data_IF_979203057792
#
_entry.id   IF_979203057792
#
_cell.length_a   1.000
_cell.length_b   1.000
_cell.length_c   1.000
_cell.angle_alpha   90.00
_cell.angle_beta   90.00
_cell.angle_gamma   90.00
#
_symmetry.space_group_name_H-M   'P 1'
#
loop_
_entity.id
_entity.type
_entity.pdbx_description
1 polymer ?
#
# COMPACT_ATOMS: atom_id res chain seq x y z
N UNK A 1 -1.39 19.32 6.88
CA UNK A 1 -2.01 18.48 5.46
C UNK A 1 -1.78 17.63 5.13
N UNK A 2 -0.60 16.67 5.79
CA UNK A 2 -0.25 15.28 5.78
C UNK A 2 -1.77 14.58 5.71
N UNK A 3 -2.29 14.55 6.74
CA UNK A 3 -3.24 13.77 8.14
C UNK A 3 -4.57 13.87 6.95
N UNK A 4 -4.57 14.99 6.35
CA UNK A 4 -6.24 14.84 5.17
C UNK A 4 -5.76 14.15 4.14
N UNK A 5 -4.53 14.19 3.51
CA UNK A 5 -3.96 13.89 2.22
C UNK A 5 -3.66 12.18 2.82
N UNK A 6 -3.25 11.41 3.85
CA UNK A 6 -3.48 9.75 4.31
C UNK A 6 -4.91 9.64 4.34
N UNK A 7 -6.36 10.31 5.15
CA UNK A 7 -7.07 10.34 5.06
C UNK A 7 -7.89 10.15 3.40
N UNK A 8 -7.58 11.27 2.36
CA UNK A 8 -8.10 10.59 1.46
C UNK A 8 -7.55 9.53 0.13
N UNK A 9 -6.05 9.76 0.64
CA UNK A 9 -5.20 7.95 -0.40
C UNK A 9 -5.53 6.93 0.45
N UNK A 10 -5.92 6.85 1.61
CA UNK A 10 -6.23 5.31 2.34
C UNK A 10 -4.74 5.38 2.60
N UNK A 11 -5.22 4.42 4.02
CA UNK A 11 -3.78 4.11 5.20
C UNK A 11 -3.72 2.71 4.07
N UNK A 12 -4.51 1.89 3.89
CA UNK A 12 -4.03 0.69 3.34
C UNK A 12 -4.47 0.36 2.02
N UNK A 13 -3.81 -1.03 1.18
CA UNK A 13 -4.94 -1.41 0.02
C UNK A 13 -4.43 -3.20 -0.12
N UNK A 14 -6.05 -3.50 -0.23
CA UNK A 14 -5.87 -4.89 -0.25
C UNK A 14 -5.88 -5.40 -1.70
N UNK A 15 -5.05 -6.39 -2.12
CA UNK A 15 -4.37 -6.81 -3.29
C UNK A 15 -4.60 -8.75 -3.46
N UNK A 16 -5.38 -9.17 -4.30
CA UNK A 16 -5.29 -10.55 -4.38
C UNK A 16 -3.90 -11.35 -5.06
N UNK A 17 -3.63 -13.10 -4.85
CA UNK A 17 -2.64 -13.07 -4.76
C UNK A 17 -3.53 -14.48 -6.07
N UNK A 18 -2.79 -14.46 -7.08
CA UNK A 18 -3.65 -15.53 -7.98
C UNK A 18 -2.48 -16.74 -8.46
N UNK A 19 -2.14 -18.17 -7.89
CA UNK A 19 -0.95 -18.70 -8.32
C UNK A 19 0.73 -18.02 -7.87
N UNK A 20 0.43 -17.80 -6.50
CA UNK A 20 1.64 -17.11 -5.76
C UNK A 20 1.81 -15.62 -6.07
N UNK A 21 1.10 -15.33 -7.13
CA UNK A 21 2.18 -14.38 -7.84
C UNK A 21 0.70 -12.72 -7.27
N UNK A 22 1.21 -11.63 -7.09
CA UNK A 22 0.51 -10.32 -7.07
C UNK A 22 -0.77 -10.43 -8.29
N UNK A 23 -1.67 -10.39 -7.81
CA UNK A 23 -2.83 -10.14 -9.33
C UNK A 23 -2.71 -8.69 -9.43
N UNK A 24 -2.02 -8.19 -10.26
CA UNK A 24 -1.90 -6.44 -10.52
C UNK A 24 -2.39 -5.85 -12.30
N UNK A 25 -2.95 -5.73 -12.49
CA UNK A 25 -3.21 -5.06 -13.65
C UNK A 25 -1.93 -4.29 -14.70
N UNK A 26 -1.36 -4.51 -16.04
CA UNK A 26 -0.52 -3.96 -16.37
C UNK A 26 -0.13 -3.04 -16.01
N UNK A 27 -0.40 -1.94 -15.40
CA UNK A 27 -0.42 -0.34 -14.88
C UNK A 27 -0.69 -0.40 -13.33
N UNK A 28 -1.04 -0.97 -12.61
CA UNK A 28 -1.11 -1.09 -11.31
C UNK A 28 0.14 -1.06 -10.49
N UNK A 29 0.32 0.19 -10.04
CA UNK A 29 1.58 -0.28 -8.85
C UNK A 29 1.15 -0.03 -7.84
N UNK A 30 1.89 -0.48 -6.52
CA UNK A 30 1.79 -0.52 -5.02
C UNK A 30 2.94 0.96 -4.53
N UNK A 31 2.04 1.73 -3.93
CA UNK A 31 2.93 2.65 -3.47
C UNK A 31 2.99 3.16 -2.07
N UNK A 32 4.40 3.63 -1.57
CA UNK A 32 4.35 4.06 -0.13
C UNK A 32 4.19 5.33 -0.65
N UNK A 33 3.53 6.33 -0.60
CA UNK A 33 2.98 7.60 -0.25
C UNK A 33 3.23 8.12 0.89
N UNK A 34 4.21 9.01 0.95
CA UNK A 34 4.63 9.97 2.09
C UNK A 34 4.41 11.09 2.03
N UNK A 35 3.73 11.29 3.52
CA UNK A 35 3.44 13.41 3.55
C UNK A 35 4.02 13.75 4.33
N UNK A 36 4.99 13.25 5.09
CA UNK A 36 5.69 14.08 6.28
C UNK A 36 6.84 13.65 6.75
N UNK A 37 8.00 13.47 5.55
CA UNK A 37 9.48 12.56 5.65
C UNK A 37 10.34 12.70 6.60
N UNK A 38 10.81 12.75 6.41
CA UNK A 38 12.36 13.09 7.76
C UNK A 38 12.18 12.58 8.90
N UNK A 39 11.45 11.19 8.88
CA UNK A 39 11.51 10.74 9.91
C UNK A 39 11.78 8.65 9.47
N UNK A 40 12.15 7.62 10.23
CA UNK A 40 12.03 6.77 9.84
C UNK A 40 10.12 5.85 10.11
N UNK A 41 9.82 5.94 9.03
CA UNK A 41 8.69 5.29 8.81
C UNK A 41 8.66 3.72 8.54
N UNK A 42 7.19 2.91 8.81
CA UNK A 42 7.00 1.33 7.92
C UNK A 42 5.65 1.12 7.53
N UNK A 43 6.28 0.33 6.44
CA UNK A 43 4.66 -0.40 5.84
C UNK A 43 4.61 -2.24 6.42
N UNK A 44 3.53 -1.98 6.71
CA UNK A 44 3.37 -3.57 6.92
C UNK A 44 2.59 -4.31 6.42
N UNK A 45 2.76 -5.70 6.06
CA UNK A 45 2.44 -6.15 5.07
C UNK A 45 1.91 -7.43 5.37
N UNK A 46 0.80 -8.50 5.06
CA UNK A 46 0.16 -9.67 6.03
C UNK A 46 -0.55 -10.01 5.10
N UNK A 47 -0.23 -10.96 4.54
CA UNK A 47 -0.47 -12.02 3.56
C UNK A 47 -1.52 -13.38 4.66
N UNK A 48 -2.48 -13.83 3.96
CA UNK A 48 -3.75 -14.81 4.81
C UNK A 48 -4.21 -15.31 3.61
N UNK A 49 -4.03 -16.74 3.64
CA UNK A 49 -4.59 -17.69 2.33
C UNK A 49 -3.56 -19.02 2.79
N UNK A 50 -4.04 -19.86 1.83
CA UNK A 50 -2.90 -20.92 1.87
C UNK A 50 -2.13 -21.42 0.20
#
# INVERSE_FOLDING_TARGET
YAHLWRTIMGRESTVAITNGKLDLGTWERIFYAEFDGQRDKRVLIKIIGE
#
